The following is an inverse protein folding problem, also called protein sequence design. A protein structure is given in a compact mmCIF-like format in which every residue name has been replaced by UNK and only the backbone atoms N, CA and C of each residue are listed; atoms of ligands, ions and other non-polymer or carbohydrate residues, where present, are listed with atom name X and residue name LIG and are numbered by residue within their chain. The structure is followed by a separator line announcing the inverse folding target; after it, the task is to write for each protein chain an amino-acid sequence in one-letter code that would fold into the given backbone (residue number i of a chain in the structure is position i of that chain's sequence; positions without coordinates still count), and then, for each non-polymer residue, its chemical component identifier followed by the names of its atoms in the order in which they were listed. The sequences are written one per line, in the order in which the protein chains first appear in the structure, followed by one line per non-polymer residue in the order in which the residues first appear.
data_IF_712354699294
#
_entry.id   IF_712354699294
#
_cell.length_a   1.000
_cell.length_b   1.000
_cell.length_c   1.000
_cell.angle_alpha   90.00
_cell.angle_beta   90.00
_cell.angle_gamma   90.00
#
_symmetry.space_group_name_H-M   'P 1'
#
loop_
_entity.id
_entity.type
_entity.pdbx_description
1 polymer ?
#
# COMPACT_ATOMS: atom_id res chain seq x y z
N UNK A 1 -17.62 -1.23 2.91
CA UNK A 1 -15.70 -1.22 3.66
C UNK A 1 -14.98 -2.33 2.78
N UNK A 2 -13.95 -2.07 2.49
CA UNK A 2 -13.15 -3.23 1.95
C UNK A 2 -12.61 -3.97 3.17
N UNK A 3 -12.21 -5.56 3.54
CA UNK A 3 -11.70 -6.00 4.13
C UNK A 3 -10.16 -6.05 3.92
N UNK A 4 -9.75 -6.20 5.20
CA UNK A 4 -8.29 -5.46 5.32
C UNK A 4 -7.73 -7.07 4.55
N UNK A 5 -6.51 -6.04 3.83
CA UNK A 5 -5.70 -7.39 3.25
C UNK A 5 -4.89 -8.28 3.48
N UNK A 6 -4.99 -9.20 4.11
CA UNK A 6 -4.74 -10.84 4.71
C UNK A 6 -3.17 -11.09 4.12
N UNK A 7 -2.06 -11.07 5.08
CA UNK A 7 -0.77 -11.88 4.55
C UNK A 7 -0.24 -12.70 5.06
N UNK A 8 0.01 -13.73 4.58
CA UNK A 8 0.85 -15.07 4.49
C UNK A 8 1.85 -15.04 4.79
N UNK A 9 2.55 -14.81 5.94
CA UNK A 9 4.11 -14.89 6.15
C UNK A 9 4.50 -15.76 5.89
N UNK A 10 5.90 -15.92 4.99
CA UNK A 10 6.61 -16.61 4.06
C UNK A 10 7.99 -16.96 5.18
N UNK A 11 8.62 -18.15 5.09
CA UNK A 11 9.64 -18.62 5.96
C UNK A 11 11.26 -17.52 5.06
N UNK A 12 10.52 -17.28 4.10
CA UNK A 12 11.82 -15.99 3.17
C UNK A 12 11.05 -14.86 3.65
N UNK A 13 10.27 -14.53 4.05
CA UNK A 13 9.70 -13.28 4.74
C UNK A 13 10.96 -12.84 5.98
N UNK A 14 11.27 -13.89 6.93
CA UNK A 14 12.03 -13.52 8.11
C UNK A 14 13.93 -13.60 7.78
N UNK A 15 14.18 -12.17 8.87
CA UNK A 15 15.57 -12.30 8.63
C UNK A 15 16.13 -13.69 9.75
N UNK A 16 17.44 -13.33 9.97
CA UNK A 16 18.54 -13.85 11.04
C UNK A 16 17.54 -13.97 12.38
N UNK A 17 16.76 -12.98 12.73
CA UNK A 17 16.49 -12.70 14.10
C UNK A 17 15.23 -13.87 14.54
N UNK A 18 14.79 -13.99 13.13
CA UNK A 18 13.50 -14.85 13.30
C UNK A 18 12.00 -14.48 12.99
N UNK A 19 11.83 -12.66 12.97
CA UNK A 19 11.04 -11.93 12.70
C UNK A 19 10.79 -11.50 10.88
N UNK A 20 9.85 -10.79 10.38
CA UNK A 20 9.61 -10.36 9.09
C UNK A 20 10.70 -9.15 9.14
N UNK A 21 11.60 -9.27 8.13
CA UNK A 21 12.88 -8.51 7.58
C UNK A 21 11.88 -7.21 7.24
N UNK A 22 12.55 -6.05 8.17
CA UNK A 22 11.87 -4.36 7.71
C UNK A 22 11.82 -4.47 6.29
N UNK A 23 12.98 -4.66 5.00
CA UNK A 23 12.37 -4.26 3.84
C UNK A 23 11.35 -5.33 3.35
N UNK A 24 10.59 -6.26 3.84
CA UNK A 24 9.32 -6.92 3.50
C UNK A 24 8.33 -6.14 3.42
N UNK A 25 8.02 -5.23 4.25
CA UNK A 25 6.78 -4.79 4.57
C UNK A 25 6.63 -3.84 3.57
N UNK A 26 7.34 -2.96 2.54
CA UNK A 26 7.45 -2.42 1.52
C UNK A 26 6.51 -3.14 0.54
N UNK A 27 7.23 -4.78 0.29
CA UNK A 27 6.25 -5.62 -0.85
C UNK A 27 5.27 -5.63 -0.15
N UNK A 28 4.67 -6.04 1.59
CA UNK A 28 3.44 -6.09 1.48
C UNK A 28 2.78 -4.90 1.42
N UNK A 29 2.73 -3.61 1.76
CA UNK A 29 2.53 -2.18 1.13
C UNK A 29 1.66 -2.32 0.02
N UNK A 30 3.00 -2.73 -0.92
CA UNK A 30 2.10 -3.26 -2.40
C UNK A 30 1.46 -3.92 -2.91
N UNK A 31 1.61 -4.85 -1.95
CA UNK A 31 0.06 -6.07 -2.66
C UNK A 31 -1.02 -5.38 -2.11
N UNK A 32 -1.15 -4.70 -0.65
CA UNK A 32 -2.07 -4.15 0.09
C UNK A 32 -3.01 -3.51 -1.64
N UNK A 33 -1.96 -2.28 -1.96
CA UNK A 33 -2.19 -1.49 -3.09
C UNK A 33 -2.78 -2.08 -4.00
N UNK A 34 -2.41 -3.58 -4.69
CA UNK A 34 -2.78 -4.31 -5.30
C UNK A 34 -4.23 -4.60 -5.27
N UNK A 35 -4.72 -5.66 -4.41
CA UNK A 35 -5.33 -6.11 -3.69
C UNK A 35 -6.53 -5.11 -3.51
N UNK A 36 -6.83 -3.95 -2.98
CA UNK A 36 -7.49 -2.76 -2.89
C UNK A 36 -8.03 -2.09 -3.97
N UNK A 37 -7.13 -1.96 -4.93
CA UNK A 37 -7.24 -1.26 -6.49
C UNK A 37 -8.33 -2.41 -7.31
N UNK A 38 -7.98 -3.50 -6.93
CA UNK A 38 -8.63 -4.81 -7.57
C UNK A 38 -9.96 -4.89 -7.06
N UNK A 39 -10.50 -4.39 -6.08
CA UNK A 39 -11.25 -4.29 -5.71
C UNK A 39 -12.53 -3.63 -6.18
N UNK A 40 -11.71 -2.58 -6.15
CA UNK A 40 -12.46 -0.75 -6.59
C UNK A 40 -12.45 -0.70 -8.17
N UNK A 41 -11.91 -1.92 -9.18
CA UNK A 41 -11.62 -1.18 -9.93
C UNK A 41 -11.80 -2.41 -11.04
N UNK A 42 -11.58 -3.76 -10.38
CA UNK A 42 -11.70 -5.32 -11.33
C UNK A 42 -10.04 -5.30 -11.28
N UNK A 43 -9.89 -6.39 -12.02
CA UNK A 43 -8.28 -7.03 -12.52
C UNK A 43 -8.17 -6.29 -14.04
N UNK A 44 -8.86 -5.95 -14.67
CA UNK A 44 -8.64 -5.06 -15.99
C UNK A 44 -7.84 -3.86 -15.92
N UNK A 45 -7.92 -3.20 -14.54
CA UNK A 45 -7.33 -2.12 -14.20
C UNK A 45 -6.15 -1.89 -15.13
N UNK A 46 -5.51 -0.90 -15.75
CA UNK A 46 -4.48 -0.53 -16.82
C UNK A 46 -3.60 0.42 -15.74
N UNK A 47 -2.26 -0.47 -14.83
CA UNK A 47 -1.73 0.52 -14.59
C UNK A 47 -1.34 1.28 -15.21
N UNK A 48 -0.49 0.64 -16.17
CA UNK A 48 0.21 1.48 -17.48
C UNK A 48 -0.32 3.17 -17.64
N UNK A 49 -1.96 3.07 -18.38
CA UNK A 49 -2.48 4.07 -18.57
C UNK A 49 -3.04 5.32 -17.84
N UNK A 50 -2.86 4.50 -16.28
CA UNK A 50 -2.97 5.42 -14.86
C UNK A 50 -1.77 5.08 -14.10
N UNK A 51 -0.91 5.61 -14.56
CA UNK A 51 0.79 5.53 -14.20
C UNK A 51 0.83 6.30 -13.56
N UNK A 52 1.55 5.52 -11.93
CA UNK A 52 2.09 6.18 -10.64
C UNK A 52 3.53 6.03 -10.23
N UNK A 53 4.30 6.84 -9.98
CA UNK A 53 5.45 6.02 -9.29
C UNK A 53 5.41 6.59 -8.05
N UNK A 54 6.24 5.65 -7.10
CA UNK A 54 6.37 5.30 -5.76
C UNK A 54 7.02 6.67 -5.35
N UNK A 55 7.17 7.73 -4.41
CA UNK A 55 8.39 8.43 -4.34
C UNK A 55 9.07 8.22 -3.25
N UNK A 56 8.13 8.07 -2.14
CA UNK A 56 8.62 7.76 -0.58
C UNK A 56 7.47 6.67 -0.03
N UNK A 57 8.58 6.08 0.84
CA UNK A 57 7.96 5.07 2.18
C UNK A 57 8.45 5.28 3.38
N UNK A 58 8.02 5.51 4.27
CA UNK A 58 7.72 5.53 5.51
C UNK A 58 7.36 4.31 6.55
N UNK A 59 8.00 3.71 7.40
CA UNK A 59 7.29 2.76 7.92
C UNK A 59 7.88 2.61 9.61
N UNK A 60 7.13 2.37 10.66
CA UNK A 60 6.88 2.45 11.85
C UNK A 60 6.84 1.04 12.71
N UNK A 61 7.91 0.38 13.30
CA UNK A 61 7.45 -0.81 13.55
C UNK A 61 7.50 -1.07 15.10
N UNK A 62 6.68 -1.15 15.37
CA UNK A 62 5.76 -1.15 16.98
C UNK A 62 6.02 -2.47 17.66
N UNK A 63 5.97 -3.70 16.58
CA UNK A 63 5.79 -5.04 16.63
C UNK A 63 6.44 -5.73 15.78
N UNK A 64 7.55 -7.03 16.30
CA UNK A 64 7.96 -7.87 15.03
C UNK A 64 6.65 -8.70 14.83
N UNK A 65 6.42 -8.71 13.39
CA UNK A 65 5.38 -9.90 13.06
C UNK A 65 6.38 -11.23 12.73
N UNK A 66 5.73 -12.37 13.27
CA UNK A 66 6.27 -13.77 13.45
C UNK A 66 5.97 -14.39 12.39
N UNK A 67 6.57 -15.70 12.21
CA UNK A 67 6.41 -16.96 11.06
C UNK A 67 4.65 -16.76 11.20
N UNK A 68 3.91 -17.24 12.13
CA UNK A 68 2.43 -18.10 12.41
C UNK A 68 2.14 -16.39 12.52
N UNK A 69 1.98 -15.60 12.28
CA UNK A 69 1.24 -14.46 12.64
C UNK A 69 0.57 -14.42 11.16
N UNK A 70 -0.86 -14.10 11.10
CA UNK A 70 -1.88 -13.01 10.17
C UNK A 70 -1.56 -11.98 10.48
N UNK A 71 -1.04 -11.09 9.53
CA UNK A 71 -1.15 -9.82 9.58
C UNK A 71 -2.31 -9.35 8.69
N UNK A 72 -3.00 -8.67 9.19
CA UNK A 72 -3.98 -7.99 8.47
C UNK A 72 -3.48 -6.27 8.14
N UNK A 73 -3.72 -6.13 6.89
CA UNK A 73 -3.40 -4.60 6.67
C UNK A 73 -4.61 -3.92 6.15
N UNK A 74 -4.86 -2.99 6.57
CA UNK A 74 -5.67 -1.52 6.48
C UNK A 74 -5.19 -0.71 5.94
N UNK A 75 -5.78 -0.24 4.43
CA UNK A 75 -5.12 0.94 3.68
C UNK A 75 -6.36 1.88 3.86
N UNK A 76 -6.06 3.36 3.91
CA UNK A 76 -7.01 4.61 3.76
C UNK A 76 -5.76 5.59 2.82
N UNK A 77 -6.26 6.80 2.30
CA UNK A 77 -6.04 7.91 1.85
C UNK A 77 -5.99 9.05 2.73
N UNK A 78 -4.26 8.98 3.14
CA UNK A 78 -3.84 10.18 3.67
C UNK A 78 -4.10 11.54 3.35
N UNK A 79 -3.63 11.50 2.35
CA UNK A 79 -3.57 13.15 1.75
C UNK A 79 -3.28 12.84 -0.05
N UNK A 80 -4.49 13.83 -0.07
CA UNK A 80 -4.60 14.21 -1.82
C UNK A 80 -4.08 15.72 -2.21
N UNK A 81 -2.81 15.26 -3.09
CA UNK A 81 -2.66 17.05 -3.70
C UNK A 81 -2.51 16.70 -5.47
N UNK A 82 -2.09 17.74 -5.82
CA UNK A 82 -2.70 18.12 -7.36
C UNK A 82 -2.40 16.75 -8.02
N UNK A 83 -0.67 16.29 -8.08
CA UNK A 83 -0.02 15.18 -8.63
C UNK A 83 0.27 14.01 -8.13
N UNK A 84 -0.09 14.48 -7.02
CA UNK A 84 0.50 13.07 -5.99
C UNK A 84 -0.63 13.02 -5.08
N UNK A 85 -0.49 11.54 -4.12
CA UNK A 85 -1.38 11.41 -3.09
C UNK A 85 -0.38 10.26 -2.24
N UNK A 86 -1.17 10.15 -1.06
CA UNK A 86 -0.42 9.33 -0.17
C UNK A 86 -1.30 8.26 0.53
N UNK A 87 -0.90 7.13 0.37
CA UNK A 87 -1.62 5.75 1.64
C UNK A 87 -1.32 6.29 2.88
N UNK A 88 -1.99 5.71 3.34
CA UNK A 88 -1.59 4.88 5.03
C UNK A 88 -1.60 3.89 5.13
N UNK A 89 -0.93 2.85 6.08
CA UNK A 89 -1.64 1.97 6.43
C UNK A 89 -1.51 1.64 7.69
N UNK A 90 -2.16 0.11 8.06
CA UNK A 90 -2.10 0.17 9.93
C UNK A 90 -2.30 -1.59 9.59
N UNK A 91 -1.21 -2.06 10.22
CA UNK A 91 -1.10 -3.39 9.89
C UNK A 91 -1.23 -4.22 11.70
N UNK A 92 -2.34 -5.44 11.57
CA UNK A 92 -2.50 -5.19 12.88
C UNK A 92 -2.53 -7.31 12.78
N UNK A 93 -2.38 -7.46 14.02
CA UNK A 93 -2.20 -8.87 13.83
C UNK A 93 -3.07 -9.17 15.73
N UNK A 94 -4.78 -9.72 15.59
CA UNK A 94 -5.35 -9.79 16.09
C UNK A 94 -5.87 -8.93 17.16
N UNK A 95 -6.45 -8.15 16.14
CA UNK A 95 -6.80 -6.53 16.62
C UNK A 95 -5.77 -5.55 17.28
N UNK A 96 -5.03 -6.11 17.18
CA UNK A 96 -3.50 -5.51 18.27
C UNK A 96 -2.68 -4.73 16.49
N UNK A 97 -2.13 -3.57 16.75
CA UNK A 97 -1.57 -2.57 15.81
C UNK A 97 -0.40 -3.13 15.88
N UNK A 98 0.70 -3.60 15.03
CA UNK A 98 2.11 -3.93 15.11
C UNK A 98 2.73 -2.66 14.16
N UNK A 99 2.78 -2.72 13.40
CA UNK A 99 3.20 -1.63 12.82
C UNK A 99 2.36 -0.68 11.75
N UNK A 100 2.53 0.97 11.50
CA UNK A 100 2.49 1.86 10.41
C UNK A 100 3.18 1.88 9.04
N UNK A 101 2.43 2.19 8.75
CA UNK A 101 3.49 2.87 7.32
C UNK A 101 2.53 3.76 6.62
N UNK A 102 3.48 4.51 5.65
CA UNK A 102 2.67 5.21 4.85
C UNK A 102 3.81 4.93 3.04
N UNK A 103 2.53 5.34 1.82
CA UNK A 103 3.51 5.53 0.07
C UNK A 103 2.99 6.71 -0.16
N UNK A 104 3.61 7.95 -0.58
CA UNK A 104 3.58 8.67 -1.77
C UNK A 104 3.85 8.34 -3.23
N UNK A 105 2.79 8.36 -3.96
CA UNK A 105 2.78 8.15 -4.97
C UNK A 105 2.74 9.75 -5.66
N UNK A 106 3.44 9.75 -7.21
CA UNK A 106 3.24 10.40 -8.22
C UNK A 106 2.08 10.54 -9.35
N UNK A 107 1.12 10.96 -9.93
CA UNK A 107 0.83 10.84 -11.08
C UNK A 107 2.00 11.13 -12.25
N UNK A 108 2.30 10.06 -12.85
CA UNK A 108 3.44 9.87 -13.79
C UNK A 108 3.07 9.38 -15.65
N UNK A 109 3.73 10.12 -15.98
CA UNK A 109 3.59 10.02 -17.89
C UNK A 109 4.56 9.43 -18.80
N UNK A 110 4.66 8.07 -18.44
CA UNK A 110 5.79 7.02 -18.82
C UNK A 110 6.76 7.37 -19.74
N UNK A 111 5.85 7.77 -21.01
CA UNK A 111 6.44 7.98 -22.35
C UNK A 111 7.20 9.73 -22.37
N UNK A 112 6.53 10.75 -21.79
CA UNK A 112 7.20 12.14 -21.73
C UNK A 112 8.21 12.18 -20.21
N UNK A 113 8.54 11.13 -19.23
CA UNK A 113 9.08 10.64 -18.22
C UNK A 113 9.11 12.19 -17.07
N UNK A 114 7.44 12.42 -16.99
CA UNK A 114 7.19 13.61 -16.45
C UNK A 114 6.19 13.44 -15.63
N UNK A 115 6.04 14.25 -14.42
CA UNK A 115 4.70 14.45 -13.50
C UNK A 115 3.48 15.03 -14.30
N UNK A 116 2.41 14.13 -14.33
CA UNK A 116 1.29 15.03 -14.41
C UNK A 116 -0.16 14.80 -13.76
N UNK A 117 -1.19 15.69 -13.79
CA UNK A 117 -2.26 15.69 -12.79
C UNK A 117 -2.79 14.32 -12.69
N UNK A 118 -3.13 14.13 -11.35
CA UNK A 118 -3.86 13.11 -11.00
C UNK A 118 -5.18 12.66 -12.10
N UNK A 119 -5.45 11.71 -12.63
CA UNK A 119 -6.24 11.77 -13.69
C UNK A 119 -7.75 11.52 -12.86
N UNK A 120 -8.95 12.09 -13.63
CA UNK A 120 -10.24 12.06 -12.80
C UNK A 120 -10.49 10.51 -12.31
N UNK A 121 -10.08 9.41 -13.00
CA UNK A 121 -10.34 7.83 -12.55
C UNK A 121 -9.93 7.23 -11.48
N UNK A 122 -8.57 7.67 -11.41
CA UNK A 122 -7.80 7.07 -10.09
C UNK A 122 -7.92 8.11 -9.03
N UNK A 123 -8.65 9.54 -9.16
CA UNK A 123 -8.68 10.49 -8.40
C UNK A 123 -10.42 9.68 -7.50
N UNK A 124 -11.22 9.72 -8.26
CA UNK A 124 -12.64 8.85 -7.55
C UNK A 124 -12.51 7.77 -7.00
N UNK A 125 -11.10 7.22 -7.12
CA UNK A 125 -11.41 5.77 -6.54
C UNK A 125 -10.05 6.19 -5.36
N UNK A 126 -9.44 7.28 -5.12
CA UNK A 126 -8.47 7.42 -3.91
C UNK A 126 -9.49 7.93 -3.22
N UNK A 127 -11.07 8.65 -3.26
CA UNK A 127 -11.59 9.87 -2.57
C UNK A 127 -12.49 8.59 -2.15
N UNK A 128 -12.46 7.42 -2.48
CA UNK A 128 -13.10 6.26 -1.66
C UNK A 128 -12.63 5.61 -0.71
N UNK A 129 -11.29 6.13 -0.59
CA UNK A 129 -10.58 5.26 0.51
C UNK A 129 -10.14 6.54 1.24
N UNK A 130 -10.48 7.46 1.35
CA UNK A 130 -10.86 8.36 2.25
C UNK A 130 -11.45 7.87 3.50
N UNK A 131 -10.84 8.31 4.86
CA UNK A 131 -11.59 8.16 6.07
C UNK A 131 -12.02 9.73 6.07
#
# INVERSE_FOLDING_TARGET
MIEPFKVQVRFSDLDVLGHVNNSVYLTYFESTRVYYFTHLLGTDWDWTTDSVVLVKNEVEYMRPILLHDVPEIEMYTSHIGTKSFTFAYNIRVNDVLYSKGTSTLVAYDVDTQSTVLIQPSMLEVIKKLKQ
#
